data_IF_705362201757
#
_entry.id   IF_705362201757
#
_cell.length_a   1.000
_cell.length_b   1.000
_cell.length_c   1.000
_cell.angle_alpha   90.00
_cell.angle_beta   90.00
_cell.angle_gamma   90.00
#
_symmetry.space_group_name_H-M   'P 1'
#
loop_
_entity.id
_entity.type
_entity.pdbx_description
1 polymer ?
#
# COMPACT_ATOMS: atom_id res chain seq x y z
N UNK A 1 36.08 74.35 -12.33
CA UNK A 1 37.10 74.03 -11.14
C UNK A 1 37.87 72.83 -10.79
N UNK A 2 38.65 72.86 -11.33
CA UNK A 2 40.26 72.14 -11.01
C UNK A 2 40.13 70.99 -9.93
N UNK A 3 40.53 69.47 -9.28
CA UNK A 3 41.73 69.14 -9.70
C UNK A 3 41.88 67.61 -10.13
N UNK A 4 42.85 67.38 -11.30
CA UNK A 4 43.54 66.14 -11.55
C UNK A 4 44.27 65.80 -10.57
N UNK A 5 44.12 64.28 -9.63
CA UNK A 5 45.44 63.82 -9.32
C UNK A 5 45.37 62.28 -9.94
N UNK A 6 46.44 62.23 -11.04
CA UNK A 6 46.81 60.63 -11.40
C UNK A 6 47.87 60.03 -10.16
N UNK A 7 47.37 58.27 -9.71
CA UNK A 7 48.55 57.78 -9.30
C UNK A 7 48.51 56.51 -10.03
N UNK A 8 49.79 56.49 -10.82
CA UNK A 8 50.54 55.24 -11.20
C UNK A 8 51.15 54.59 -10.16
N UNK A 9 50.84 52.92 -9.59
CA UNK A 9 52.05 52.54 -8.99
C UNK A 9 51.75 50.99 -9.65
N UNK A 10 52.57 50.68 -9.97
CA UNK A 10 53.20 49.32 -10.03
C UNK A 10 52.36 47.27 -9.66
N UNK A 11 52.33 46.84 -10.47
CA UNK A 11 52.54 45.56 -10.50
C UNK A 11 52.97 44.86 -9.57
N UNK A 12 52.14 43.64 -8.73
CA UNK A 12 53.03 42.70 -8.26
C UNK A 12 51.86 41.13 -8.81
N UNK A 13 51.98 40.44 -9.53
CA UNK A 13 51.18 39.34 -10.09
C UNK A 13 52.16 38.45 -8.90
N UNK A 14 51.10 37.93 -7.95
CA UNK A 14 51.31 36.60 -7.43
C UNK A 14 50.54 35.27 -7.92
N UNK A 15 51.57 34.84 -8.37
CA UNK A 15 51.22 33.29 -8.65
C UNK A 15 50.55 32.41 -7.39
N UNK A 16 49.32 32.77 -7.25
CA UNK A 16 48.75 31.73 -6.60
C UNK A 16 48.40 30.15 -7.50
N UNK A 17 49.29 29.54 -7.04
CA UNK A 17 49.33 28.27 -6.94
C UNK A 17 48.12 27.65 -6.23
N UNK A 18 46.90 27.11 -6.95
CA UNK A 18 45.75 26.38 -6.39
C UNK A 18 46.37 25.19 -6.38
N UNK A 19 46.04 24.58 -5.15
CA UNK A 19 46.11 22.94 -4.53
C UNK A 19 45.20 22.13 -5.68
N UNK A 20 46.32 21.46 -6.29
CA UNK A 20 45.07 20.34 -6.86
C UNK A 20 44.39 19.68 -5.98
N UNK A 21 43.04 19.66 -5.74
CA UNK A 21 42.12 18.71 -5.13
C UNK A 21 42.59 17.37 -5.91
N UNK A 22 43.25 16.69 -5.25
CA UNK A 22 43.16 15.17 -5.57
C UNK A 22 41.52 14.71 -5.80
N UNK A 23 40.68 14.42 -6.33
CA UNK A 23 39.60 13.87 -6.20
C UNK A 23 40.10 12.13 -5.81
N UNK A 24 39.70 12.21 -4.70
CA UNK A 24 39.85 10.66 -4.21
C UNK A 24 38.66 9.93 -4.85
N UNK A 25 38.73 9.24 -5.58
CA UNK A 25 37.97 7.91 -6.01
C UNK A 25 37.31 6.97 -4.98
N UNK A 26 36.02 7.60 -4.52
CA UNK A 26 35.53 6.57 -3.31
C UNK A 26 35.59 4.82 -4.38
N UNK A 27 36.08 4.27 -3.29
CA UNK A 27 36.16 2.71 -3.58
C UNK A 27 34.06 2.19 -4.33
N UNK A 28 34.54 1.48 -5.43
CA UNK A 28 33.42 0.95 -5.55
C UNK A 28 32.55 0.32 -5.08
N UNK A 29 32.67 -0.54 -4.00
CA UNK A 29 31.73 -0.62 -2.40
C UNK A 29 31.10 0.60 -1.93
N UNK A 30 31.50 1.25 -1.91
CA UNK A 30 30.99 2.64 -1.22
C UNK A 30 30.03 3.05 -2.24
N UNK A 31 29.84 3.29 -3.77
CA UNK A 31 29.19 3.66 -4.35
C UNK A 31 27.56 2.65 -4.76
N UNK A 32 28.08 1.18 -4.80
CA UNK A 32 26.97 0.16 -4.58
C UNK A 32 26.27 0.20 -3.06
N UNK A 33 26.56 0.76 -2.26
CA UNK A 33 26.17 0.66 -1.29
C UNK A 33 25.19 1.59 -0.91
N UNK A 34 25.69 3.18 -1.74
CA UNK A 34 24.93 4.00 -1.78
C UNK A 34 23.69 3.87 -2.84
N UNK A 35 24.33 2.99 -3.77
CA UNK A 35 22.79 2.86 -5.04
C UNK A 35 22.07 1.67 -4.17
N UNK A 36 22.22 0.71 -3.71
CA UNK A 36 21.62 -0.17 -3.05
C UNK A 36 20.96 0.62 -2.12
N UNK A 37 20.86 1.25 -1.11
CA UNK A 37 20.36 2.31 0.03
C UNK A 37 19.09 3.30 -0.86
N UNK A 38 19.74 3.72 -1.95
CA UNK A 38 19.11 4.63 -2.56
C UNK A 38 17.70 3.83 -3.26
N UNK A 39 17.79 2.65 -3.40
CA UNK A 39 17.13 1.73 -4.40
C UNK A 39 16.24 0.93 -3.27
N UNK A 40 16.60 0.90 -1.68
CA UNK A 40 15.99 0.45 -0.99
C UNK A 40 15.24 1.56 -0.29
N UNK A 41 15.56 2.66 -0.23
CA UNK A 41 14.88 3.99 0.33
C UNK A 41 13.39 4.29 -1.03
N UNK A 42 13.87 4.72 -2.28
CA UNK A 42 12.73 4.87 -3.02
C UNK A 42 11.62 3.63 -3.33
N UNK A 43 12.40 1.84 -2.75
CA UNK A 43 11.09 0.83 -3.10
C UNK A 43 10.57 1.03 -1.54
N UNK A 44 10.97 1.16 0.01
CA UNK A 44 10.33 1.09 0.54
C UNK A 44 9.72 2.85 0.45
N UNK A 45 9.78 3.72 -0.24
CA UNK A 45 8.83 5.10 -0.61
C UNK A 45 7.54 4.19 -1.34
N UNK A 46 7.91 3.39 -2.31
CA UNK A 46 6.83 2.97 -2.72
C UNK A 46 5.74 2.00 -2.35
N UNK A 47 6.21 1.28 -1.55
CA UNK A 47 5.73 0.35 -0.97
C UNK A 47 5.06 0.76 1.24
N UNK A 48 5.86 1.79 1.20
CA UNK A 48 5.58 2.50 2.81
C UNK A 48 4.57 3.39 3.10
N UNK A 49 3.61 3.64 2.42
CA UNK A 49 2.40 4.41 2.98
C UNK A 49 2.63 5.17 4.41
N UNK A 50 3.34 4.54 4.83
CA UNK A 50 3.95 4.93 6.62
C UNK A 50 4.29 6.80 6.65
N UNK A 51 4.71 7.04 5.26
CA UNK A 51 5.03 8.45 5.05
C UNK A 51 3.68 9.53 4.48
N UNK A 52 2.35 8.87 4.43
CA UNK A 52 1.24 9.57 4.18
C UNK A 52 1.26 10.34 5.41
N UNK A 53 1.29 11.62 5.02
CA UNK A 53 1.49 12.76 6.14
C UNK A 53 -0.09 12.68 7.16
N UNK A 54 -0.71 11.53 7.59
CA UNK A 54 -1.55 11.75 8.68
C UNK A 54 -0.74 12.47 9.67
N UNK A 55 -1.49 13.88 10.10
CA UNK A 55 -0.72 14.16 11.04
C UNK A 55 -0.41 12.89 12.19
N UNK A 56 0.08 12.20 13.05
CA UNK A 56 0.04 10.96 13.49
C UNK A 56 0.22 12.09 15.27
N UNK A 57 -0.47 13.40 14.81
CA UNK A 57 0.81 13.86 16.00
C UNK A 57 -0.31 14.43 16.91
N UNK A 58 -1.55 14.77 17.23
CA UNK A 58 -2.16 15.13 17.78
C UNK A 58 -3.77 14.30 18.39
N UNK A 59 -3.64 12.61 17.75
CA UNK A 59 -4.98 12.17 18.23
C UNK A 59 -4.83 12.10 19.66
N UNK A 60 -6.43 11.88 20.28
CA UNK A 60 -6.83 11.81 21.80
C UNK A 60 -6.52 10.81 22.11
N UNK A 61 -5.67 9.48 21.57
CA UNK A 61 -5.41 8.25 21.08
C UNK A 61 -4.54 7.78 20.29
N UNK A 62 -4.90 6.26 20.67
CA UNK A 62 -3.97 5.08 19.42
C UNK A 62 -5.44 5.39 18.38
N UNK A 63 -5.00 4.71 16.92
CA UNK A 63 -5.91 4.38 16.30
C UNK A 63 -6.28 3.30 15.97
N UNK A 64 -7.84 3.05 15.79
CA UNK A 64 -8.18 1.28 15.62
C UNK A 64 -7.43 0.13 14.66
N UNK A 65 -7.08 -0.63 15.23
CA UNK A 65 -6.58 -1.80 14.71
C UNK A 65 -7.11 -2.60 13.47
N UNK A 66 -6.33 -2.08 11.89
CA UNK A 66 -6.88 -1.89 10.76
C UNK A 66 -6.23 -3.91 10.39
N UNK A 67 -7.28 -4.40 10.20
CA UNK A 67 -6.94 -6.06 9.43
C UNK A 67 -7.42 -6.32 8.14
N UNK A 68 -7.14 -7.45 7.37
CA UNK A 68 -7.42 -8.00 6.72
C UNK A 68 -7.94 -9.12 7.32
N UNK A 69 -9.28 -9.79 6.90
CA UNK A 69 -9.48 -10.99 7.96
C UNK A 69 -9.25 -12.28 6.90
N UNK A 70 -8.33 -13.30 7.63
CA UNK A 70 -7.94 -14.25 6.69
C UNK A 70 -8.49 -15.30 6.17
N UNK A 71 -9.69 -15.81 6.45
CA UNK A 71 -11.10 -16.21 6.05
C UNK A 71 -11.66 -15.56 4.52
N UNK A 72 -11.63 -14.07 4.61
CA UNK A 72 -12.52 -13.32 3.41
C UNK A 72 -10.86 -12.62 2.75
N UNK A 73 -9.62 -12.16 2.76
CA UNK A 73 -8.07 -11.49 2.53
C UNK A 73 -8.30 -12.36 1.04
N UNK A 74 -8.59 -13.19 0.76
CA UNK A 74 -8.63 -14.08 -0.71
C UNK A 74 -9.61 -13.91 -1.40
N UNK A 75 -9.83 -13.82 -2.38
CA UNK A 75 -11.20 -14.94 -3.22
C UNK A 75 -10.87 -15.70 -4.70
N UNK A 76 -11.13 -16.55 -4.35
CA UNK A 76 -10.96 -18.09 -5.26
C UNK A 76 -11.92 -18.35 -6.09
N UNK A 77 -12.32 -18.49 -7.33
CA UNK A 77 -13.75 -18.82 -8.02
C UNK A 77 -13.57 -19.79 -8.73
N UNK A 78 -14.17 -21.17 -8.59
CA UNK A 78 -14.00 -22.73 -9.25
C UNK A 78 -15.06 -22.31 -9.98
N UNK A 79 -15.01 -22.90 -11.29
CA UNK A 79 -15.39 -23.43 -12.33
C UNK A 79 -16.52 -25.19 -11.62
N UNK A 80 -17.33 -25.27 -11.80
CA UNK A 80 -18.29 -26.49 -11.37
C UNK A 80 -17.41 -27.04 -9.92
N UNK A 81 -17.05 -25.94 -9.36
CA UNK A 81 -16.89 -26.53 -7.93
C UNK A 81 -15.62 -27.41 -7.26
N UNK A 82 -14.69 -27.54 -8.50
CA UNK A 82 -13.78 -28.33 -8.84
C UNK A 82 -12.82 -27.27 -8.00
N UNK A 83 -11.91 -27.75 -7.11
CA UNK A 83 -10.67 -27.36 -6.77
C UNK A 83 -9.51 -27.96 -7.29
N UNK A 84 -9.06 -26.85 -8.63
CA UNK A 84 -7.84 -27.48 -8.97
C UNK A 84 -7.51 -26.36 -10.01
N UNK A 85 -6.41 -26.50 -10.34
CA UNK A 85 -5.61 -24.73 -10.91
C UNK A 85 -6.51 -24.90 -12.63
N UNK A 86 -6.72 -25.81 -13.07
CA UNK A 86 -7.40 -25.98 -14.44
C UNK A 86 -8.66 -25.34 -14.41
N UNK A 87 -9.54 -25.76 -13.27
CA UNK A 87 -10.83 -24.78 -12.81
C UNK A 87 -11.08 -23.72 -12.13
N UNK A 88 -10.19 -23.04 -12.08
CA UNK A 88 -9.93 -21.29 -11.83
C UNK A 88 -10.63 -20.65 -12.62
N UNK A 89 -11.64 -19.79 -12.21
CA UNK A 89 -11.83 -18.89 -13.09
C UNK A 89 -11.45 -17.51 -12.68
N UNK A 90 -11.61 -17.00 -11.47
CA UNK A 90 -11.26 -16.11 -11.50
C UNK A 90 -10.08 -15.93 -9.62
N UNK A 91 -9.47 -14.94 -9.56
CA UNK A 91 -8.66 -15.17 -8.09
C UNK A 91 -8.41 -13.46 -7.60
N UNK A 92 -8.07 -12.87 -6.52
CA UNK A 92 -8.06 -12.31 -5.78
C UNK A 92 -7.59 -12.64 -4.47
N UNK A 93 -6.42 -11.34 -4.07
CA UNK A 93 -5.53 -11.41 -3.13
C UNK A 93 -5.75 -9.63 -2.61
N UNK A 94 -6.09 -9.04 -1.21
CA UNK A 94 -5.84 -8.29 -0.99
C UNK A 94 -4.17 -7.93 -0.54
N UNK A 95 -3.24 -7.30 -1.20
CA UNK A 95 -2.14 -7.79 -0.72
C UNK A 95 -0.78 -6.31 -0.07
N UNK A 96 -2.09 -5.75 0.19
CA UNK A 96 -1.72 -4.38 0.89
C UNK A 96 -2.52 -3.96 1.35
N UNK A 97 -2.12 -3.52 2.59
CA UNK A 97 -2.82 -2.16 3.53
C UNK A 97 -2.48 -1.21 4.24
N UNK A 98 -1.91 0.07 4.29
CA UNK A 98 -2.36 0.92 4.84
C UNK A 98 -3.27 1.83 5.81
N UNK A 99 -2.92 2.28 6.96
CA UNK A 99 -4.08 3.03 7.66
C UNK A 99 -3.58 4.06 8.09
N UNK A 100 -4.66 4.97 8.44
CA UNK A 100 -4.28 6.18 9.33
C UNK A 100 -5.58 6.82 10.12
N UNK A 101 -5.68 6.95 11.18
CA UNK A 101 -6.58 8.15 11.96
C UNK A 101 -6.68 9.48 12.20
N UNK A 102 -7.86 10.29 12.36
CA UNK A 102 -7.31 11.63 13.24
C UNK A 102 -8.59 11.87 13.68
N UNK A 103 -8.60 12.33 15.25
CA UNK A 103 -9.81 12.73 15.85
C UNK A 103 -9.01 13.70 17.25
N UNK A 104 -9.56 14.06 17.86
CA UNK A 104 -9.60 15.43 18.77
C UNK A 104 -10.81 15.37 19.95
N UNK A 105 -10.33 15.69 20.95
CA UNK A 105 -11.33 16.17 21.82
C UNK A 105 -12.24 14.89 21.98
N UNK A 106 -13.26 15.90 22.35
CA UNK A 106 -15.14 14.53 21.51
C UNK A 106 -15.10 14.67 20.03
N UNK A 107 -14.27 14.60 19.09
CA UNK A 107 -14.68 14.26 17.70
C UNK A 107 -14.51 12.60 17.69
N UNK A 108 -15.73 12.52 16.69
CA UNK A 108 -15.25 10.81 16.24
C UNK A 108 -14.23 10.82 15.61
N UNK A 109 -14.06 9.37 15.79
CA UNK A 109 -12.62 8.71 14.96
C UNK A 109 -13.10 8.50 13.34
N UNK A 110 -12.07 9.58 12.55
CA UNK A 110 -11.85 9.17 11.07
C UNK A 110 -10.75 8.45 10.74
N UNK A 111 -11.08 7.66 10.38
CA UNK A 111 -9.68 6.29 9.73
C UNK A 111 -9.96 6.30 8.05
N UNK A 112 -8.68 6.20 7.55
CA UNK A 112 -8.28 6.28 6.27
C UNK A 112 -7.74 5.16 6.16
N UNK A 113 -8.53 3.83 5.29
CA UNK A 113 -7.51 2.80 4.49
C UNK A 113 -6.91 2.71 3.11
N UNK A 114 -6.58 2.62 3.12
CA UNK A 114 -5.53 2.25 1.73
C UNK A 114 -5.71 0.60 1.56
N UNK A 115 -5.66 0.56 0.23
CA UNK A 115 -5.65 -1.36 0.01
C UNK A 115 -5.28 -1.54 -1.06
N UNK A 116 -4.45 -2.13 -1.58
CA UNK A 116 -3.86 -2.85 -2.86
C UNK A 116 -4.16 -4.36 -2.81
N UNK A 117 -4.87 -4.70 -4.05
CA UNK A 117 -5.73 -5.44 -4.66
C UNK A 117 -4.63 -6.47 -5.93
N UNK A 118 -4.32 -7.59 -6.13
CA UNK A 118 -4.03 -8.36 -6.71
C UNK A 118 -5.14 -9.47 -7.06
N UNK A 119 -5.24 -9.15 -8.63
CA UNK A 119 -6.20 -9.79 -8.81
C UNK A 119 -6.15 -10.74 -10.99
N UNK A 120 -6.56 -11.68 -10.55
CA UNK A 120 -5.93 -12.63 -11.52
C UNK A 120 -7.37 -12.96 -12.59
N UNK A 121 -7.04 -14.03 -13.40
CA UNK A 121 -8.09 -14.40 -14.15
C UNK A 121 -7.73 -15.85 -14.79
N UNK A 122 -8.34 -16.75 -14.97
CA UNK A 122 -7.44 -17.76 -14.88
C UNK A 122 -8.42 -18.41 -15.97
N UNK A 123 -7.52 -20.05 -16.50
CA UNK A 123 -8.50 -20.72 -17.51
C UNK A 123 -9.80 -20.81 -17.82
N UNK A 124 -10.49 -20.73 -16.62
CA UNK A 124 -11.82 -20.70 -16.53
C UNK A 124 -13.02 -19.63 -16.88
N UNK A 125 -11.78 -18.24 -17.18
CA UNK A 125 -12.93 -17.16 -16.83
C UNK A 125 -13.38 -17.25 -18.12
N UNK A 126 -14.84 -16.46 -18.03
CA UNK A 126 -15.49 -16.81 -18.73
C UNK A 126 -15.71 -15.43 -19.57
N UNK A 127 -14.90 -14.24 -19.24
CA UNK A 127 -14.63 -12.70 -19.80
C UNK A 127 -13.35 -12.44 -19.24
N UNK A 128 -13.13 -11.04 -20.03
CA UNK A 128 -12.14 -10.33 -19.24
C UNK A 128 -12.15 -9.38 -18.50
N UNK A 129 -13.69 -8.91 -17.81
CA UNK A 129 -14.01 -8.24 -16.95
C UNK A 129 -14.79 -9.11 -15.88
N UNK A 130 -14.33 -8.63 -14.62
CA UNK A 130 -15.34 -9.09 -13.66
C UNK A 130 -15.10 -7.77 -12.59
N UNK A 131 -16.34 -8.10 -11.60
CA UNK A 131 -16.41 -7.55 -10.72
C UNK A 131 -16.56 -7.77 -9.41
N UNK A 132 -15.44 -7.75 -8.68
CA UNK A 132 -15.29 -8.34 -7.42
C UNK A 132 -16.18 -7.43 -6.74
N UNK A 133 -16.19 -8.20 -5.17
CA UNK A 133 -17.02 -7.46 -3.92
C UNK A 133 -16.12 -7.61 -2.79
N UNK A 134 -15.54 -6.39 -2.07
CA UNK A 134 -14.90 -6.80 -1.07
C UNK A 134 -16.12 -5.25 0.25
N UNK A 135 -16.26 -5.76 1.29
CA UNK A 135 -16.20 -5.04 2.64
C UNK A 135 -15.66 -4.63 3.04
N UNK A 136 -16.03 -3.67 4.01
CA UNK A 136 -15.16 -3.03 5.13
C UNK A 136 -15.83 -3.20 6.69
N UNK A 137 -15.71 -3.57 7.91
CA UNK A 137 -16.40 -3.48 8.94
C UNK A 137 -15.74 -2.78 10.26
N UNK A 138 -16.45 -2.61 10.99
CA UNK A 138 -15.97 -1.35 12.36
C UNK A 138 -16.55 -2.52 13.33
N UNK A 139 -15.91 -2.79 14.36
CA UNK A 139 -16.16 -3.74 15.47
C UNK A 139 -15.58 -3.34 16.64
N UNK A 140 -16.28 -2.89 17.68
CA UNK A 140 -15.74 -3.27 18.83
C UNK A 140 -14.58 -4.32 18.84
N UNK A 141 -13.57 -4.15 19.62
CA UNK A 141 -12.58 -4.73 19.94
C UNK A 141 -12.82 -6.41 20.75
N UNK A 142 -13.09 -7.41 20.28
CA UNK A 142 -13.66 -8.73 20.83
C UNK A 142 -15.12 -8.85 21.06
N UNK A 143 -15.59 -7.74 20.61
CA UNK A 143 -17.03 -7.67 20.43
C UNK A 143 -17.59 -7.66 19.44
N UNK A 144 -19.01 -7.64 19.16
CA UNK A 144 -19.34 -8.06 17.73
C UNK A 144 -19.26 -6.40 17.00
N UNK A 145 -19.78 -6.84 15.39
CA UNK A 145 -20.14 -5.62 14.43
C UNK A 145 -20.97 -4.56 14.53
N UNK A 146 -20.40 -3.34 14.26
CA UNK A 146 -21.01 -2.02 14.76
C UNK A 146 -21.57 -1.83 13.36
N UNK A 147 -20.42 -1.87 12.62
CA UNK A 147 -21.41 -1.45 10.91
C UNK A 147 -20.35 -1.93 10.09
N UNK A 148 -20.76 -2.07 8.71
CA UNK A 148 -20.33 -3.25 7.45
C UNK A 148 -20.85 -2.89 6.14
N UNK A 149 -19.90 -2.35 4.95
CA UNK A 149 -20.79 -1.92 3.91
C UNK A 149 -19.51 -2.49 2.99
N UNK A 150 -20.22 -2.66 2.02
CA UNK A 150 -19.81 -3.48 0.43
C UNK A 150 -19.54 -2.31 -0.67
N UNK A 151 -18.34 -2.67 -1.52
CA UNK A 151 -18.29 -1.77 -1.79
C UNK A 151 -17.97 -2.96 -3.40
N UNK A 152 -18.37 -2.53 -4.69
CA UNK A 152 -17.78 -3.10 -6.10
C UNK A 152 -16.22 -2.93 -6.70
N UNK A 153 -15.69 -3.57 -6.60
CA UNK A 153 -14.62 -3.54 -7.16
C UNK A 153 -14.79 -3.82 -9.12
N UNK A 154 -14.87 -2.79 -10.18
CA UNK A 154 -15.27 -3.59 -11.32
C UNK A 154 -13.73 -3.54 -11.97
N UNK A 155 -13.50 -4.52 -12.80
CA UNK A 155 -11.78 -4.97 -13.37
C UNK A 155 -11.79 -5.28 -14.38
N UNK A 156 -11.21 -4.76 -15.35
CA UNK A 156 -10.88 -5.47 -16.81
C UNK A 156 -9.36 -5.76 -17.05
N UNK A 157 -9.19 -6.75 -17.16
CA UNK A 157 -8.21 -7.61 -17.36
C UNK A 157 -7.51 -7.01 -18.77
N UNK A 158 -6.64 -6.87 -18.93
CA UNK A 158 -5.83 -6.45 -20.51
C UNK A 158 -4.85 -7.92 -20.80
N UNK A 159 -4.46 -8.61 -19.51
CA UNK A 159 -4.01 -9.82 -19.66
C UNK A 159 -4.37 -10.95 -18.52
N UNK A 160 -3.70 -11.74 -17.48
CA UNK A 160 -4.32 -12.42 -16.88
C UNK A 160 -4.03 -12.11 -15.76
N UNK A 161 -3.38 -10.51 -14.84
CA UNK A 161 -3.40 -9.90 -14.10
C UNK A 161 -3.70 -8.68 -13.79
N UNK A 162 -4.46 -8.30 -13.30
CA UNK A 162 -4.51 -6.82 -12.73
C UNK A 162 -4.40 -6.07 -11.11
N UNK A 163 -3.53 -4.90 -10.84
CA UNK A 163 -3.82 -4.40 -9.31
C UNK A 163 -4.20 -3.39 -9.94
N UNK A 164 -5.22 -3.12 -8.35
CA UNK A 164 -6.24 -2.10 -8.46
C UNK A 164 -5.65 -1.24 -6.63
N UNK A 165 -5.81 0.21 -6.81
CA UNK A 165 -5.52 0.76 -5.62
C UNK A 165 -6.95 1.08 -4.96
N UNK A 166 -7.26 0.95 -3.49
CA UNK A 166 -8.77 1.86 -3.46
C UNK A 166 -8.39 2.60 -2.09
N UNK A 167 -8.38 3.51 -2.25
CA UNK A 167 -8.94 4.56 -0.93
C UNK A 167 -9.83 5.26 -0.61
N UNK A 168 -10.51 4.50 0.71
CA UNK A 168 -11.20 5.10 1.67
C UNK A 168 -10.96 5.93 3.01
N UNK A 169 -11.20 6.90 2.59
CA UNK A 169 -11.34 8.12 3.73
C UNK A 169 -12.66 8.61 4.48
N UNK A 170 -13.71 7.99 4.34
CA UNK A 170 -15.18 8.16 4.91
C UNK A 170 -15.35 7.21 6.33
N UNK A 171 -14.75 6.83 6.67
CA UNK A 171 -15.10 5.58 7.51
C UNK A 171 -14.87 6.19 8.99
N UNK A 172 -15.89 6.36 9.57
CA UNK A 172 -16.29 7.59 10.73
C UNK A 172 -16.86 6.68 12.06
N UNK A 173 -16.22 6.70 13.17
CA UNK A 173 -16.45 6.01 14.58
C UNK A 173 -16.46 7.04 15.28
N UNK A 174 -17.82 6.80 15.99
CA UNK A 174 -18.64 7.71 17.05
C UNK A 174 -18.03 7.38 18.03
N UNK A 175 -17.63 8.08 19.27
CA UNK A 175 -16.96 7.76 21.01
C UNK A 175 -18.14 8.33 21.52
N UNK A 176 -18.39 6.88 22.49
CA UNK A 176 -19.39 7.45 23.43
C UNK A 176 -18.98 8.21 24.55
N UNK A 177 -17.50 8.28 25.06
CA UNK A 177 -17.13 9.54 25.80
C UNK A 177 -15.54 9.86 25.30
N UNK A 178 -15.07 10.68 26.17
CA UNK A 178 -14.16 11.24 25.76
C UNK A 178 -12.52 9.96 26.11
N UNK A 179 -12.74 8.96 26.79
CA UNK A 179 -12.02 8.05 27.34
C UNK A 179 -12.37 7.07 26.43
N UNK A 180 -13.39 6.84 25.38
CA UNK A 180 -13.56 5.72 24.46
C UNK A 180 -12.28 6.32 22.78
N UNK A 181 -11.39 5.66 23.07
CA UNK A 181 -10.38 5.84 22.19
C UNK A 181 -10.33 4.33 20.68
N UNK A 182 -9.12 4.72 20.01
CA UNK A 182 -8.95 3.91 18.44
C UNK A 182 -8.85 2.47 19.13
N UNK A 183 -8.42 1.99 20.00
CA UNK A 183 -7.95 1.12 20.64
C UNK A 183 -9.25 -0.06 21.27
N UNK A 184 -10.30 0.86 21.41
CA UNK A 184 -11.59 0.13 21.36
C UNK A 184 -12.12 -0.38 20.08
N UNK A 185 -11.89 -0.09 18.88
CA UNK A 185 -12.29 -0.67 18.09
C UNK A 185 -11.38 -1.74 16.49
N UNK A 186 -12.18 -2.41 16.04
CA UNK A 186 -11.22 -2.67 15.12
C UNK A 186 -11.72 -2.50 13.77
N UNK A 187 -11.06 -2.02 12.32
CA UNK A 187 -11.49 -2.31 11.02
C UNK A 187 -11.22 -3.58 10.30
N UNK A 188 -12.27 -4.49 10.06
CA UNK A 188 -11.71 -5.90 9.27
C UNK A 188 -12.23 -5.38 7.61
N UNK A 189 -11.54 -5.72 7.14
CA UNK A 189 -11.58 -5.55 5.30
C UNK A 189 -11.43 -7.36 4.95
N UNK A 190 -12.39 -7.52 3.63
CA UNK A 190 -12.21 -8.89 3.29
C UNK A 190 -13.18 -8.76 2.03
N UNK A 191 -12.91 -9.65 1.34
CA UNK A 191 -13.40 -9.94 0.09
C UNK A 191 -15.12 -10.16 0.70
N UNK A 192 -16.23 -10.80 -0.36
CA UNK A 192 -17.53 -10.80 -0.25
C UNK A 192 -17.20 -12.54 -1.23
N UNK A 193 -16.79 -13.54 0.10
CA UNK A 193 -16.63 -14.66 -0.29
C UNK A 193 -17.46 -15.68 -0.15
N UNK A 194 -17.91 -16.67 -0.66
CA UNK A 194 -18.81 -17.42 -0.61
C UNK A 194 -18.28 -18.54 0.59
N UNK A 195 -19.19 -19.53 1.53
CA UNK A 195 -18.97 -20.30 2.65
C UNK A 195 -17.82 -21.20 1.65
N UNK A 196 -17.84 -21.53 1.11
CA UNK A 196 -16.80 -22.66 0.13
C UNK A 196 -15.45 -22.15 0.15
N UNK A 197 -15.86 -20.50 -0.87
CA UNK A 197 -14.15 -19.80 -0.79
C UNK A 197 -13.35 -19.59 0.67
N UNK A 198 -14.72 -19.14 1.58
CA UNK A 198 -13.89 -19.23 3.33
C UNK A 198 -13.55 -20.09 4.09
N UNK A 199 -13.86 -21.16 3.62
CA UNK A 199 -13.62 -22.78 3.74
C UNK A 199 -12.34 -23.39 3.23
N UNK A 200 -11.89 -23.03 2.06
CA UNK A 200 -10.74 -22.96 1.08
C UNK A 200 -9.65 -22.25 2.16
N UNK A 201 -10.10 -20.92 2.07
CA UNK A 201 -8.79 -20.06 2.70
C UNK A 201 -8.51 -20.20 3.73
N UNK A 202 -9.71 -20.94 4.79
CA UNK A 202 -9.23 -20.98 6.41
C UNK A 202 -7.99 -22.82 5.77
N UNK A 203 -8.22 -23.33 5.31
CA UNK A 203 -7.42 -24.39 5.11
C UNK A 203 -6.18 -24.34 4.78
N UNK A 204 -5.75 -23.16 4.47
CA UNK A 204 -4.73 -22.13 4.04
C UNK A 204 -4.24 -22.52 1.98
N UNK A 205 -5.58 -23.16 1.82
CA UNK A 205 -5.10 -23.23 0.44
C UNK A 205 -4.83 -22.61 -0.29
N UNK A 206 -4.26 -21.98 -1.35
CA UNK A 206 -4.02 -20.92 -2.19
C UNK A 206 -3.25 -21.29 -3.28
N UNK A 207 -3.93 -20.35 -4.58
CA UNK A 207 -3.10 -20.02 -5.72
C UNK A 207 -2.75 -18.83 -6.07
N UNK A 208 -1.63 -19.12 -7.10
CA UNK A 208 -1.12 -17.41 -7.71
C UNK A 208 -2.53 -16.76 -8.54
N UNK A 209 -2.10 -15.18 -8.40
CA UNK A 209 -3.28 -14.71 -9.03
C UNK A 209 -3.58 -15.07 -10.46
N UNK A 210 -2.78 -15.42 -10.96
CA UNK A 210 -2.82 -16.30 -12.74
C UNK A 210 -3.05 -18.01 -12.77
N UNK A 211 -3.29 -18.33 -11.16
CA UNK A 211 -2.79 -19.99 -11.31
C UNK A 211 -3.78 -20.59 -12.85
N UNK A 212 -2.99 -21.47 -13.18
CA UNK A 212 -3.38 -22.25 -14.50
C UNK A 212 -3.35 -21.37 -16.06
N UNK A 213 -3.16 -20.49 -15.59
CA UNK A 213 -2.68 -19.74 -17.15
C UNK A 213 -1.22 -20.67 -17.34
N UNK A 214 -1.62 -20.88 -18.75
CA UNK A 214 -0.31 -21.33 -19.39
C UNK A 214 0.68 -20.71 -19.24
N UNK A 215 1.82 -21.50 -18.82
CA UNK A 215 3.13 -21.02 -18.87
C UNK A 215 3.36 -20.67 -20.37
N UNK A 216 3.97 -19.38 -20.43
CA UNK A 216 4.13 -18.36 -22.07
C UNK A 216 5.55 -19.45 -21.85
N UNK A 217 5.89 -20.56 -22.71
CA UNK A 217 7.54 -20.90 -23.18
C UNK A 217 7.86 -20.01 -23.74
N UNK A 218 9.18 -19.83 -22.49
CA UNK A 218 10.31 -18.94 -23.03
C UNK A 218 11.35 -20.02 -23.82
N UNK A 219 11.13 -19.68 -25.54
CA UNK A 219 12.12 -20.76 -26.27
C UNK A 219 13.59 -20.31 -25.83
#
# INVERSE_FOLDING_TARGET
>A
MRRLLTFALAGVILATVAPAVAQQRRPDSDRKQEEESAKKKSRDKEWNQAEAPLPALRNAGPCPYVKILYDAGRYTEFKDGRESAGAVAYTGEIQGLASGCEYRDAEPIRVQVDLLFGLGKGPQAADSRKTYRYWVAVTERNKGVIAKEFFDLPVTFSGDRASVKESLAGIVIPRASLETNGANFEVLVGFDVTPEMAAFNREGKRFRVNAGAPKTGTP
#
